data_IF_664146980087
#
_entry.id   IF_664146980087
#
_cell.length_a   1.000
_cell.length_b   1.000
_cell.length_c   1.000
_cell.angle_alpha   90.00
_cell.angle_beta   90.00
_cell.angle_gamma   90.00
#
_symmetry.space_group_name_H-M   'P 1'
#
loop_
_entity.id
_entity.type
_entity.pdbx_description
1 polymer ?
#
# COMPACT_ATOMS: atom_id res chain seq x y z
N UNK A 1 22.95 -4.74 8.59
CA UNK A 1 22.34 -6.05 8.61
C UNK A 1 20.80 -6.27 8.61
N UNK A 2 20.20 -6.87 7.66
CA UNK A 2 19.02 -6.90 7.24
C UNK A 2 18.65 -8.20 7.77
N UNK A 3 17.30 -7.95 9.01
CA UNK A 3 16.87 -9.18 9.39
C UNK A 3 15.74 -9.83 8.13
N UNK A 4 15.79 -11.09 7.57
CA UNK A 4 14.31 -11.66 7.12
C UNK A 4 13.37 -12.36 8.23
N UNK A 5 12.39 -12.47 7.67
CA UNK A 5 11.45 -13.42 8.40
C UNK A 5 12.11 -14.27 9.19
N UNK A 6 12.61 -15.44 8.26
CA UNK A 6 13.06 -16.74 8.92
C UNK A 6 14.04 -16.14 9.99
N UNK A 7 15.16 -15.86 9.85
CA UNK A 7 16.33 -15.21 10.78
C UNK A 7 15.63 -14.71 12.09
N UNK A 8 14.70 -13.58 11.82
CA UNK A 8 14.29 -12.86 13.52
C UNK A 8 12.99 -13.76 14.01
N UNK A 9 12.46 -14.66 13.23
CA UNK A 9 12.45 -16.03 13.86
C UNK A 9 13.02 -16.49 14.96
N UNK A 10 14.12 -17.31 14.59
CA UNK A 10 15.52 -17.77 15.10
C UNK A 10 15.67 -16.88 15.94
N UNK A 11 15.78 -15.56 15.84
CA UNK A 11 16.70 -14.81 16.82
C UNK A 11 15.71 -14.70 17.93
N UNK A 12 14.57 -14.79 18.29
CA UNK A 12 13.13 -14.32 18.79
C UNK A 12 13.21 -15.57 19.89
N UNK A 13 13.34 -17.23 19.00
CA UNK A 13 13.04 -18.29 19.54
C UNK A 13 14.55 -18.35 20.78
N UNK A 14 15.57 -18.08 19.79
CA UNK A 14 16.72 -18.51 20.74
C UNK A 14 16.74 -17.66 22.13
N UNK A 15 16.19 -15.94 21.86
CA UNK A 15 15.57 -15.53 22.85
C UNK A 15 15.10 -15.74 24.05
N UNK A 16 13.87 -16.17 23.66
CA UNK A 16 12.84 -16.48 24.34
C UNK A 16 12.93 -17.97 24.83
N UNK A 17 13.62 -18.69 24.42
CA UNK A 17 14.16 -20.22 24.90
C UNK A 17 12.74 -21.17 24.48
N UNK A 18 12.12 -20.60 24.08
CA UNK A 18 10.66 -21.10 23.20
C UNK A 18 10.34 -21.72 22.35
N UNK A 19 10.20 -23.02 21.78
CA UNK A 19 10.12 -23.84 20.51
C UNK A 19 9.16 -24.63 20.65
N UNK A 20 7.64 -23.79 21.37
CA UNK A 20 6.50 -24.92 21.25
C UNK A 20 6.30 -24.57 20.13
N UNK A 21 5.16 -25.32 19.43
CA UNK A 21 4.89 -25.41 17.88
C UNK A 21 3.74 -23.98 18.19
N UNK A 22 2.73 -24.14 19.00
CA UNK A 22 2.09 -22.48 19.37
C UNK A 22 2.48 -21.38 19.34
N UNK A 23 3.34 -21.34 19.78
CA UNK A 23 3.87 -20.10 19.72
C UNK A 23 4.77 -19.57 18.78
N UNK A 24 5.54 -20.92 17.70
CA UNK A 24 6.16 -20.43 16.51
C UNK A 24 5.05 -20.45 15.69
N UNK A 25 3.88 -21.16 15.08
CA UNK A 25 2.65 -20.98 14.77
C UNK A 25 2.10 -19.91 14.64
N UNK A 26 2.42 -18.99 15.94
CA UNK A 26 1.90 -17.23 15.81
C UNK A 26 2.95 -16.42 15.88
N UNK A 27 4.14 -17.01 15.68
CA UNK A 27 5.08 -15.64 15.25
C UNK A 27 4.73 -14.86 14.14
N UNK A 28 4.30 -14.98 13.09
CA UNK A 28 3.82 -14.17 11.73
C UNK A 28 3.44 -13.33 12.24
N UNK A 29 2.56 -13.82 12.87
CA UNK A 29 0.97 -12.43 13.80
C UNK A 29 1.92 -11.68 14.58
N UNK A 30 2.71 -12.31 15.59
CA UNK A 30 3.36 -11.27 16.40
C UNK A 30 3.88 -9.80 15.97
N UNK A 31 4.99 -10.23 14.68
CA UNK A 31 5.93 -9.84 13.52
C UNK A 31 4.65 -8.79 13.00
N UNK A 32 3.36 -9.23 12.18
CA UNK A 32 2.59 -8.10 11.85
C UNK A 32 2.10 -7.29 12.72
N UNK A 33 1.43 -7.55 13.97
CA UNK A 33 0.96 -6.35 14.75
C UNK A 33 2.08 -5.35 15.10
N UNK A 34 3.24 -6.22 15.52
CA UNK A 34 4.25 -4.81 15.96
C UNK A 34 4.57 -4.06 14.70
N UNK A 35 5.10 -4.52 13.48
CA UNK A 35 4.98 -3.74 12.26
C UNK A 35 4.20 -3.02 12.46
N UNK A 36 2.81 -2.87 12.38
CA UNK A 36 1.49 -2.06 12.37
C UNK A 36 1.83 -1.32 13.35
N UNK A 37 2.34 -1.43 14.65
CA UNK A 37 2.51 -0.28 15.60
C UNK A 37 3.27 0.28 15.03
N UNK A 38 4.45 0.19 14.39
CA UNK A 38 5.56 1.11 14.16
C UNK A 38 5.17 2.29 13.12
N UNK A 39 4.21 1.63 12.31
CA UNK A 39 3.70 1.99 11.11
C UNK A 39 3.15 3.37 11.31
N UNK A 40 1.56 2.84 12.44
CA UNK A 40 0.92 3.97 12.97
C UNK A 40 1.81 4.95 13.82
N UNK A 41 2.70 4.70 14.63
CA UNK A 41 3.43 5.45 15.77
C UNK A 41 4.38 6.50 15.14
N UNK A 42 5.33 6.30 14.00
CA UNK A 42 6.70 6.51 13.30
C UNK A 42 6.43 6.90 12.20
N UNK A 43 6.91 8.20 11.56
CA UNK A 43 6.75 8.31 10.55
C UNK A 43 7.84 8.66 10.15
N UNK A 44 8.71 7.65 9.55
CA UNK A 44 10.20 7.57 8.80
C UNK A 44 10.23 8.49 7.46
N UNK A 45 11.19 8.94 7.17
CA UNK A 45 11.35 9.45 5.79
C UNK A 45 11.92 8.28 4.67
N UNK A 46 12.28 7.52 5.38
CA UNK A 46 12.43 5.92 4.45
C UNK A 46 11.06 5.45 3.92
N UNK A 47 9.71 5.78 4.37
CA UNK A 47 8.71 5.63 3.73
C UNK A 47 8.27 6.23 3.18
N UNK A 48 8.91 6.87 2.16
CA UNK A 48 7.79 8.14 1.67
C UNK A 48 8.22 7.66 0.16
N UNK A 49 7.21 7.50 -0.57
CA UNK A 49 7.60 7.74 -2.43
C UNK A 49 6.77 8.88 -3.25
N UNK A 50 7.39 8.81 -4.53
CA UNK A 50 6.35 9.81 -5.25
C UNK A 50 5.66 8.78 -6.48
N UNK A 51 4.01 9.03 -6.84
CA UNK A 51 3.69 8.29 -7.67
C UNK A 51 3.14 9.49 -8.70
N UNK A 52 3.40 9.00 -9.94
CA UNK A 52 2.46 9.99 -10.93
C UNK A 52 1.32 9.68 -11.39
N UNK A 53 0.40 10.48 -11.75
CA UNK A 53 -0.89 10.36 -12.02
C UNK A 53 -1.44 11.17 -12.91
N UNK A 54 -2.96 11.19 -13.32
CA UNK A 54 -2.92 11.96 -13.44
C UNK A 54 -4.83 12.61 -13.00
N UNK A 55 -4.94 13.22 -13.09
CA UNK A 55 -6.73 14.01 -12.72
C UNK A 55 -7.31 14.15 -13.88
N UNK A 56 -8.29 13.76 -14.09
CA UNK A 56 -9.30 14.21 -15.19
C UNK A 56 -10.00 15.39 -14.76
N UNK A 57 -10.28 15.97 -16.07
CA UNK A 57 -11.12 17.06 -16.12
C UNK A 57 -12.41 16.59 -15.28
N UNK A 58 -13.62 17.67 -14.67
CA UNK A 58 -14.64 17.10 -14.07
C UNK A 58 -14.72 16.23 -13.08
N UNK A 59 -13.90 15.34 -12.87
CA UNK A 59 -13.53 14.61 -12.03
C UNK A 59 -12.50 15.12 -10.51
N UNK A 60 -13.83 15.29 -9.69
CA UNK A 60 -13.23 15.87 -8.34
C UNK A 60 -12.55 14.49 -7.27
N UNK A 61 -12.36 13.37 -7.51
CA UNK A 61 -11.73 12.13 -7.05
C UNK A 61 -10.61 11.66 -7.56
N UNK A 62 -9.46 11.86 -6.76
CA UNK A 62 -7.86 11.42 -7.32
C UNK A 62 -7.59 9.77 -6.49
N UNK A 63 -7.29 8.62 -7.78
CA UNK A 63 -7.13 7.86 -6.44
C UNK A 63 -6.19 7.60 -6.30
N UNK A 64 -5.82 6.95 -5.09
CA UNK A 64 -3.91 6.76 -4.42
C UNK A 64 -3.72 5.19 -4.75
N UNK A 65 -2.06 4.93 -4.77
CA UNK A 65 -1.59 3.95 -5.00
C UNK A 65 -1.71 3.01 -3.93
N UNK A 66 -2.24 1.91 -3.72
CA UNK A 66 -2.87 0.50 -3.01
C UNK A 66 -1.80 0.47 -1.49
N UNK A 67 -0.37 0.60 -1.74
CA UNK A 67 0.47 1.15 -0.52
C UNK A 67 0.54 2.39 -0.12
N UNK A 68 -1.02 3.34 -0.22
CA UNK A 68 -0.81 4.36 0.35
C UNK A 68 -1.23 4.41 1.78
N UNK A 69 -0.82 5.39 2.81
CA UNK A 69 -0.67 5.61 3.87
C UNK A 69 -1.21 6.79 4.55
N UNK A 70 -0.85 7.81 4.18
CA UNK A 70 -0.67 9.14 4.21
C UNK A 70 -0.30 10.30 3.31
N UNK A 71 -1.12 11.46 2.88
CA UNK A 71 -0.76 12.10 2.47
C UNK A 71 0.50 12.84 2.67
N UNK A 72 1.42 13.66 2.09
CA UNK A 72 2.92 13.88 2.43
C UNK A 72 2.14 15.37 1.37
N UNK A 73 2.24 15.57 0.48
CA UNK A 73 2.61 16.42 -0.60
C UNK A 73 1.71 15.71 -2.46
N UNK A 74 1.35 17.21 -2.59
CA UNK A 74 0.36 16.50 -3.71
C UNK A 74 0.65 18.00 -5.04
N UNK A 75 1.25 17.46 -5.74
CA UNK A 75 1.21 18.74 -7.00
C UNK A 75 0.69 18.31 -8.47
N UNK A 76 -0.07 19.52 -9.36
CA UNK A 76 0.01 19.06 -10.31
C UNK A 76 0.87 20.40 -11.17
N UNK A 77 1.01 19.77 -13.06
CA UNK A 77 1.25 20.45 -13.77
C UNK A 77 0.69 21.57 -14.70
N UNK A 78 0.10 22.54 -14.30
CA UNK A 78 -0.01 23.56 -14.92
C UNK A 78 0.71 24.51 -15.69
N UNK A 79 0.70 24.41 -17.01
CA UNK A 79 1.36 25.54 -17.77
C UNK A 79 2.68 25.32 -17.71
N UNK A 80 3.20 24.20 -17.79
CA UNK A 80 4.70 23.89 -17.42
C UNK A 80 5.24 24.21 -16.17
N UNK A 81 4.23 24.61 -15.63
CA UNK A 81 4.70 24.83 -14.11
C UNK A 81 4.15 23.68 -12.93
N UNK A 82 4.75 23.47 -11.79
CA UNK A 82 4.07 23.26 -10.78
C UNK A 82 3.13 23.92 -9.93
N UNK A 83 2.62 23.31 -9.42
CA UNK A 83 1.41 24.28 -8.68
C UNK A 83 1.26 23.13 -7.74
N UNK A 84 1.37 23.55 -6.28
CA UNK A 84 1.33 22.15 -5.17
C UNK A 84 0.00 22.65 -4.32
N UNK A 85 -1.04 21.68 -4.12
CA UNK A 85 -1.81 22.14 -3.56
C UNK A 85 -1.83 21.62 -1.77
N UNK A 86 -2.83 22.60 -1.53
CA UNK A 86 -2.39 22.22 0.24
C UNK A 86 -3.36 21.15 0.74
N UNK A 87 -2.74 20.75 1.43
CA UNK A 87 -3.69 19.01 2.50
C UNK A 87 -4.85 20.05 3.21
N UNK A 88 -5.90 19.98 3.67
CA UNK A 88 -7.15 20.43 4.26
C UNK A 88 -7.74 19.54 5.15
N UNK A 89 -8.48 19.49 5.80
CA UNK A 89 -9.65 18.77 6.66
C UNK A 89 -10.93 18.69 5.41
N UNK A 90 -11.52 17.95 5.00
CA UNK A 90 -12.37 17.20 4.80
C UNK A 90 -13.41 17.92 4.78
N UNK A 91 -13.89 18.41 5.47
CA UNK A 91 -15.05 19.63 5.80
C UNK A 91 -14.92 20.76 4.80
N UNK A 92 -13.38 20.99 5.15
CA UNK A 92 -12.80 22.37 4.54
C UNK A 92 -13.42 22.68 3.13
N UNK A 93 -12.62 21.42 2.49
CA UNK A 93 -12.92 20.96 0.93
C UNK A 93 -14.18 21.29 0.33
N UNK A 94 -15.00 20.04 1.34
CA UNK A 94 -16.33 20.22 1.19
C UNK A 94 -17.19 21.58 0.92
N UNK A 95 -16.86 22.38 1.91
CA UNK A 95 -17.48 23.37 2.02
C UNK A 95 -17.01 24.86 1.29
N UNK A 96 -15.64 24.54 0.93
CA UNK A 96 -15.13 25.65 -0.13
C UNK A 96 -15.46 25.13 -1.48
N UNK A 97 -15.84 23.72 -2.10
CA UNK A 97 -16.51 23.64 -3.30
C UNK A 97 -17.60 22.63 -3.39
N UNK A 98 -18.97 23.05 -2.84
CA UNK A 98 -20.22 22.26 -2.21
C UNK A 98 -20.99 21.95 -3.74
N UNK A 99 -20.59 22.70 -4.51
CA UNK A 99 -21.28 22.04 -5.92
C UNK A 99 -19.91 21.66 -6.53
N UNK A 100 -20.18 19.97 -6.80
CA UNK A 100 -18.95 19.07 -8.00
C UNK A 100 -18.81 19.93 -9.17
N UNK A 101 -20.29 20.63 -9.86
CA UNK A 101 -20.18 21.18 -10.96
C UNK A 101 -19.23 22.23 -11.33
N UNK A 102 -18.90 23.37 -10.14
CA UNK A 102 -17.90 24.15 -10.19
C UNK A 102 -16.26 23.69 -10.21
N UNK A 103 -15.94 23.92 -11.71
CA UNK A 103 -14.70 23.47 -11.98
C UNK A 103 -13.63 24.40 -11.92
N UNK A 104 -12.55 24.36 -11.90
CA UNK A 104 -11.22 25.25 -11.85
C UNK A 104 -9.97 24.61 -11.18
N UNK A 105 -8.89 25.53 -11.43
CA UNK A 105 -7.75 24.76 -11.31
C UNK A 105 -7.25 24.56 -9.69
N UNK A 106 -7.27 23.28 -9.51
CA UNK A 106 -7.54 22.60 -8.11
C UNK A 106 -6.18 23.89 -7.45
N UNK A 107 -6.51 23.79 -5.80
CA UNK A 107 -5.55 24.30 -4.88
C UNK A 107 -6.13 23.63 -3.31
N UNK A 108 -6.84 22.61 -3.69
CA UNK A 108 -6.92 22.19 -2.17
C UNK A 108 -7.06 20.34 -2.20
N UNK A 109 -6.74 20.09 -1.38
CA UNK A 109 -7.11 18.47 -1.66
C UNK A 109 -7.28 17.66 0.00
N UNK A 110 -7.75 17.17 -0.02
CA UNK A 110 -8.04 16.17 1.20
C UNK A 110 -8.34 14.54 1.47
N UNK A 111 -8.18 13.46 2.29
CA UNK A 111 -8.38 12.55 2.12
C UNK A 111 -9.73 12.24 2.19
N UNK A 112 -10.43 12.04 1.23
CA UNK A 112 -11.97 11.30 1.52
C UNK A 112 -12.31 9.82 1.91
N UNK A 113 -11.49 8.82 1.64
CA UNK A 113 -11.21 7.46 2.06
C UNK A 113 -9.87 6.85 1.58
N UNK A 114 -9.94 5.17 1.98
CA UNK A 114 -8.82 4.62 1.82
C UNK A 114 -8.24 4.78 0.46
N UNK A 115 -8.66 4.96 -0.75
CA UNK A 115 -8.45 4.81 -2.13
C UNK A 115 -8.77 6.21 -2.89
N UNK A 116 -9.01 6.83 -2.38
CA UNK A 116 -9.95 8.43 -2.88
C UNK A 116 -9.04 9.55 -2.24
N UNK A 117 -8.65 10.69 -2.68
CA UNK A 117 -8.51 11.85 -2.34
C UNK A 117 -9.48 12.42 -2.77
N UNK A 118 -10.21 13.80 -2.15
CA UNK A 118 -11.11 14.81 -2.58
C UNK A 118 -10.35 16.08 -3.25
N UNK A 119 -10.68 16.63 -4.30
CA UNK A 119 -9.42 17.63 -4.77
C UNK A 119 -10.96 18.86 -4.99
N UNK A 120 -10.34 20.13 -4.38
CA UNK A 120 -11.06 21.22 -4.57
C UNK A 120 -10.70 22.62 -4.89
N UNK A 121 -11.03 23.02 -6.04
CA UNK A 121 -11.93 23.15 -6.80
C UNK A 121 -11.94 21.99 -7.90
N UNK A 122 -13.63 21.11 -8.41
CA UNK A 122 -12.87 20.32 -9.10
C UNK A 122 -12.41 20.49 -10.48
N UNK A 123 -11.47 19.95 -10.93
CA UNK A 123 -10.49 20.05 -12.26
C UNK A 123 -11.14 20.74 -13.28
N UNK A 124 -10.83 21.68 -13.94
CA UNK A 124 -11.71 22.06 -14.97
C UNK A 124 -10.71 21.60 -16.58
N UNK A 125 -9.57 21.37 -16.26
CA UNK A 125 -8.73 20.36 -17.44
C UNK A 125 -8.10 18.86 -16.64
N UNK A 126 -7.38 18.17 -17.85
CA UNK A 126 -6.76 16.95 -17.34
C UNK A 126 -5.44 17.47 -16.40
N UNK A 127 -4.81 17.09 -15.81
CA UNK A 127 -3.76 17.49 -15.05
C UNK A 127 -2.51 16.43 -14.57
N UNK A 128 -1.77 16.36 -14.90
CA UNK A 128 -0.37 15.83 -14.81
C UNK A 128 -0.53 15.70 -13.30
N UNK A 129 -0.09 14.89 -12.31
CA UNK A 129 -0.08 15.05 -10.67
C UNK A 129 1.00 13.96 -10.67
N UNK A 130 2.06 14.99 -9.20
CA UNK A 130 2.52 14.02 -8.44
C UNK A 130 2.30 13.97 -6.80
N UNK A 131 2.05 12.65 -6.61
CA UNK A 131 1.52 12.85 -5.12
C UNK A 131 2.83 12.07 -4.45
N UNK A 132 3.42 12.82 -3.31
CA UNK A 132 4.50 12.29 -2.10
C UNK A 132 3.48 11.68 -1.65
N UNK A 133 3.71 10.83 -0.76
CA UNK A 133 3.20 9.97 0.39
C UNK A 133 3.75 8.99 1.18
N UNK A 134 3.63 8.91 2.60
CA UNK A 134 4.11 7.57 3.07
C UNK A 134 3.09 6.49 2.70
N UNK A 135 4.26 5.10 2.47
CA UNK A 135 3.76 4.04 1.62
C UNK A 135 3.95 3.27 3.19
N UNK A 136 3.04 2.05 2.73
CA UNK A 136 2.93 0.55 3.85
C UNK A 136 4.16 -0.29 3.28
N UNK A 137 5.10 -0.54 3.68
CA UNK A 137 6.09 -1.64 3.09
C UNK A 137 5.49 -2.97 2.96
N UNK A 138 5.81 -4.16 2.50
CA UNK A 138 5.54 -4.90 2.66
C UNK A 138 5.79 -5.50 3.69
N UNK A 139 5.02 -6.35 4.34
CA UNK A 139 5.22 -7.00 5.61
C UNK A 139 6.63 -8.13 5.67
N UNK A 140 7.46 -8.07 7.02
CA UNK A 140 8.40 -8.90 6.53
C UNK A 140 7.98 -10.52 6.48
N UNK A 141 6.56 -10.93 6.82
CA UNK A 141 5.86 -12.03 6.75
C UNK A 141 5.63 -12.77 5.38
N UNK A 142 5.42 -11.39 4.54
CA UNK A 142 5.31 -12.03 3.04
C UNK A 142 6.43 -11.71 2.14
N UNK A 143 5.93 -12.96 1.19
CA UNK A 143 7.07 -12.87 0.14
C UNK A 143 6.15 -13.20 -1.41
N UNK A 144 7.02 -12.06 -2.92
CA UNK A 144 6.29 -12.16 -3.57
C UNK A 144 6.32 -13.55 -4.33
N UNK A 145 5.79 -14.38 -4.75
CA UNK A 145 5.28 -15.37 -5.60
C UNK A 145 5.12 -14.55 -7.55
N UNK A 146 6.33 -15.06 -7.96
CA UNK A 146 6.11 -14.69 -9.73
C UNK A 146 5.35 -15.84 -10.45
N UNK A 147 4.49 -16.05 -11.20
CA UNK A 147 3.63 -17.13 -11.93
C UNK A 147 4.61 -17.02 -13.33
N UNK A 148 5.34 -17.79 -13.47
CA UNK A 148 6.28 -17.30 -14.64
C UNK A 148 5.09 -17.97 -16.28
N UNK A 149 4.14 -18.21 -15.44
CA UNK A 149 3.21 -19.14 -16.56
C UNK A 149 1.78 -18.68 -16.62
N UNK A 150 1.08 -18.17 -17.19
CA UNK A 150 -0.05 -17.33 -17.08
C UNK A 150 -1.07 -18.63 -16.36
N UNK A 151 -1.48 -17.71 -15.25
CA UNK A 151 -2.01 -18.66 -14.22
C UNK A 151 -3.75 -19.26 -14.97
N UNK A 152 -4.14 -20.33 -15.10
CA UNK A 152 -5.08 -20.76 -16.05
C UNK A 152 -6.50 -20.40 -14.72
N UNK A 153 -6.16 -19.77 -13.82
CA UNK A 153 -7.42 -19.79 -12.45
C UNK A 153 -7.52 -18.29 -12.28
N UNK A 154 -8.71 -18.02 -11.65
CA UNK A 154 -8.80 -17.02 -10.34
C UNK A 154 -8.03 -17.01 -8.92
N UNK A 155 -7.30 -16.26 -8.33
CA UNK A 155 -6.73 -16.35 -7.14
C UNK A 155 -7.86 -15.14 -6.22
N UNK A 156 -8.24 -16.06 -4.82
CA UNK A 156 -8.49 -15.36 -4.15
C UNK A 156 -7.66 -15.01 -2.84
N UNK A 157 -7.69 -13.38 -2.39
CA UNK A 157 -7.53 -13.24 -0.52
C UNK A 157 -7.36 -14.39 -0.01
N UNK A 158 -6.56 -15.01 0.93
CA UNK A 158 -6.75 -15.98 2.06
C UNK A 158 -6.63 -17.86 1.69
N UNK A 159 -6.85 -17.56 0.37
CA UNK A 159 -6.36 -18.82 -0.40
C UNK A 159 -5.37 -19.36 -0.13
N UNK A 160 -4.91 -20.98 0.48
CA UNK A 160 -4.16 -21.28 0.38
C UNK A 160 -3.52 -22.35 -1.16
N UNK A 161 -2.20 -21.88 -1.37
CA UNK A 161 -2.06 -22.49 -2.63
C UNK A 161 -0.49 -23.48 -2.40
N UNK A 162 -0.64 -24.52 -2.79
CA UNK A 162 0.72 -25.34 -2.80
C UNK A 162 1.29 -25.72 -4.43
N UNK A 163 2.29 -26.10 -3.77
CA UNK A 163 3.43 -26.10 -4.86
C UNK A 163 3.10 -27.51 -5.42
N UNK A 164 2.86 -27.74 -6.59
CA UNK A 164 2.82 -29.21 -7.07
C UNK A 164 4.06 -30.25 -7.06
N UNK A 165 4.93 -29.95 -7.47
CA UNK A 165 6.13 -30.82 -7.07
C UNK A 165 6.80 -30.19 -5.91
N UNK A 166 6.48 -29.23 -4.85
CA UNK A 166 7.62 -29.17 -3.57
C UNK A 166 6.65 -29.51 -2.43
N UNK A 167 5.41 -29.52 -3.18
CA UNK A 167 4.22 -30.43 -1.55
C UNK A 167 4.20 -28.57 -0.77
N UNK A 168 4.99 -27.13 -0.89
CA UNK A 168 5.26 -26.22 -0.28
C UNK A 168 3.72 -25.46 -0.28
N UNK A 169 3.41 -25.27 1.10
CA UNK A 169 2.45 -24.59 1.34
C UNK A 169 1.83 -23.28 1.91
N UNK A 170 1.32 -22.53 1.44
CA UNK A 170 1.44 -21.11 1.96
C UNK A 170 -0.23 -20.31 1.24
N UNK A 171 -0.54 -19.31 1.68
CA UNK A 171 -1.62 -18.21 2.02
C UNK A 171 -1.50 -17.23 1.38
N UNK A 172 -2.35 -16.80 0.02
CA UNK A 172 -2.41 -15.93 -0.29
C UNK A 172 -2.72 -14.49 0.28
N UNK A 173 -2.16 -13.56 0.76
CA UNK A 173 -2.50 -12.21 1.15
C UNK A 173 -2.88 -11.48 0.64
N UNK A 174 -2.24 -10.99 -0.54
CA UNK A 174 -2.89 -10.03 -1.61
C UNK A 174 -2.47 -10.39 -3.60
N UNK A 175 -3.02 -9.68 -4.27
CA UNK A 175 -2.63 -10.47 -5.56
C UNK A 175 -2.48 -9.11 -6.24
N UNK A 176 -0.95 -8.55 -6.31
CA UNK A 176 -0.48 -6.82 -6.47
C UNK A 176 -1.09 -7.02 -8.31
N UNK A 177 -0.46 -8.08 -9.20
CA UNK A 177 -0.82 -8.36 -10.46
C UNK A 177 -1.58 -9.93 -10.73
N UNK A 178 -1.82 -10.17 -11.90
CA UNK A 178 -2.46 -11.01 -12.55
C UNK A 178 -0.99 -12.38 -12.68
N UNK A 179 0.13 -11.95 -12.39
CA UNK A 179 1.45 -12.80 -12.76
C UNK A 179 1.97 -12.76 -11.19
N UNK A 180 1.82 -11.90 -10.11
CA UNK A 180 2.27 -11.61 -8.74
C UNK A 180 1.62 -12.03 -7.88
N UNK A 181 1.65 -13.15 -7.05
CA UNK A 181 0.99 -13.42 -5.52
C UNK A 181 2.08 -12.66 -4.27
N UNK A 182 1.33 -11.86 -3.66
CA UNK A 182 2.08 -11.05 -1.84
C UNK A 182 1.28 -12.68 -1.24
N UNK A 183 2.44 -13.68 -0.68
CA UNK A 183 2.10 -14.43 0.10
C UNK A 183 2.47 -15.21 1.39
N UNK A 184 2.21 -15.50 2.24
CA UNK A 184 2.67 -15.68 3.41
C UNK A 184 4.15 -16.32 3.37
N UNK A 185 5.25 -16.11 3.96
CA UNK A 185 6.34 -16.89 3.83
C UNK A 185 6.23 -18.02 4.01
N UNK A 186 6.55 -18.73 2.84
CA UNK A 186 6.61 -20.36 3.44
C UNK A 186 7.85 -21.11 3.82
N UNK A 187 8.14 -22.27 4.31
CA UNK A 187 8.44 -23.10 4.89
C UNK A 187 9.92 -23.76 4.16
N UNK A 188 9.79 -23.38 2.47
CA UNK A 188 10.31 -24.09 2.07
C UNK A 188 10.17 -22.99 0.17
N UNK A 189 10.30 -23.66 -0.79
CA UNK A 189 10.73 -23.03 -2.26
C UNK A 189 9.16 -23.79 -3.21
N UNK A 190 8.54 -23.22 -3.42
CA UNK A 190 7.72 -23.25 -4.46
C UNK A 190 8.18 -23.98 -5.74
N UNK A 191 8.37 -25.21 -6.03
CA UNK A 191 8.53 -25.70 -7.61
C UNK A 191 7.62 -26.29 -8.09
#
# INVERSE_FOLDING_TARGET
MSYTFTTLREAVQDYTQNEETSFVANMGMFVELAEERVLKSVQLNEFQKNAAGTMASGNQFLNVPSDFLAPFSLSITSSSSYVFLMFKDLDYVQTYNPNPATIGVPKYYAQFDVNNLLIGPTPDAAYTTTLSYFYRPASLTESLLVLTVGATGSFTNGETITGGTSGVVSTIKSIPSSTTLSILVPSGTFT
#
